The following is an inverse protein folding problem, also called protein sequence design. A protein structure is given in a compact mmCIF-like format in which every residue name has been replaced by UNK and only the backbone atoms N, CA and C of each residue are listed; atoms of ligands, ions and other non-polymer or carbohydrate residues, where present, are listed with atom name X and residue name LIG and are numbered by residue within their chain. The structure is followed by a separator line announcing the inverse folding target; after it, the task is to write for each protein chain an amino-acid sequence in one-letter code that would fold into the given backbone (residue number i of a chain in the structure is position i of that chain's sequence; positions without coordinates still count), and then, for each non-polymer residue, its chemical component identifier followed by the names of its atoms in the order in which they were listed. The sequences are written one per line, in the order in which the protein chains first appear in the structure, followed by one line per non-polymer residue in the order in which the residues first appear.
data_IF_241741983078
#
_entry.id   IF_241741983078
#
_cell.length_a   1.000
_cell.length_b   1.000
_cell.length_c   1.000
_cell.angle_alpha   90.00
_cell.angle_beta   90.00
_cell.angle_gamma   90.00
#
_symmetry.space_group_name_H-M   'P 1'
#
loop_
_entity.id
_entity.type
_entity.pdbx_description
1 polymer ?
#
# COMPACT_ATOMS: atom_id res chain seq x y z
N UNK A 1 19.82 -7.17 -0.92
CA UNK A 1 20.10 -7.52 0.62
C UNK A 1 19.12 -9.10 0.67
N UNK A 2 18.25 -8.65 -0.09
CA UNK A 2 17.56 -10.70 -0.05
C UNK A 2 17.83 -11.35 -0.80
N UNK A 3 17.72 -10.74 -2.45
CA UNK A 3 18.33 -11.80 -3.08
C UNK A 3 19.87 -12.50 -2.75
N UNK A 4 20.76 -11.50 -2.22
CA UNK A 4 21.76 -11.93 -2.17
C UNK A 4 22.20 -12.96 -0.87
N UNK A 5 21.47 -12.71 0.25
CA UNK A 5 21.07 -13.91 1.11
C UNK A 5 20.72 -15.13 0.53
N UNK A 6 19.66 -15.05 -0.49
CA UNK A 6 19.08 -16.29 -0.83
C UNK A 6 20.70 -17.15 -1.56
N UNK A 7 21.21 -15.93 -2.66
CA UNK A 7 22.17 -16.41 -3.59
C UNK A 7 23.30 -17.08 -2.76
N UNK A 8 23.58 -16.64 -1.18
CA UNK A 8 24.18 -17.08 -0.42
C UNK A 8 24.05 -18.64 0.14
N UNK A 9 22.87 -18.63 -0.08
CA UNK A 9 22.47 -20.72 0.27
C UNK A 9 22.34 -21.11 -0.85
N UNK A 10 22.60 -20.36 -2.02
CA UNK A 10 22.42 -21.35 -3.21
C UNK A 10 20.98 -21.44 -3.35
N UNK A 11 19.71 -20.79 -2.84
CA UNK A 11 18.82 -20.64 -3.43
C UNK A 11 18.59 -19.40 -4.61
N UNK A 12 17.98 -19.77 -5.67
CA UNK A 12 17.64 -18.72 -7.21
C UNK A 12 15.86 -17.95 -6.35
N UNK A 13 16.29 -16.55 -5.78
CA UNK A 13 15.30 -15.50 -5.80
C UNK A 13 15.18 -14.87 -7.18
N UNK A 14 14.38 -14.56 -7.33
CA UNK A 14 13.23 -13.45 -7.99
C UNK A 14 11.92 -13.31 -7.16
N UNK A 15 11.71 -12.34 -7.01
CA UNK A 15 10.04 -11.79 -6.57
C UNK A 15 9.99 -10.22 -7.39
N UNK A 16 8.33 -9.97 -8.03
CA UNK A 16 8.20 -8.43 -8.57
C UNK A 16 8.24 -7.47 -7.39
N UNK A 17 9.34 -6.56 -7.72
CA UNK A 17 9.67 -5.49 -6.45
C UNK A 17 8.31 -4.08 -6.61
N UNK A 18 7.33 -3.67 -6.01
CA UNK A 18 6.84 -2.96 -5.93
C UNK A 18 7.86 -1.81 -5.10
N UNK A 19 8.12 -0.36 -5.52
CA UNK A 19 8.42 0.69 -5.01
C UNK A 19 6.77 1.48 -4.31
N UNK A 20 6.99 1.54 -3.11
CA UNK A 20 5.90 2.41 -2.18
C UNK A 20 6.22 4.11 -2.18
N UNK A 21 7.34 4.47 -2.61
CA UNK A 21 7.25 6.08 -3.01
C UNK A 21 7.10 6.43 -4.37
N UNK A 22 7.32 5.07 -5.08
CA UNK A 22 7.17 5.59 -6.64
C UNK A 22 5.32 5.51 -6.96
N UNK A 23 5.13 4.37 -6.09
CA UNK A 23 3.32 3.97 -6.16
C UNK A 23 3.05 5.34 -5.63
N UNK A 24 3.30 6.12 -3.96
CA UNK A 24 2.79 7.20 -3.57
C UNK A 24 2.88 8.48 -4.40
N UNK A 25 4.05 8.60 -5.01
CA UNK A 25 3.90 9.60 -6.30
C UNK A 25 3.30 9.93 -7.29
N UNK A 26 2.27 8.76 -7.84
CA UNK A 26 1.87 8.57 -8.45
C UNK A 26 0.11 8.54 -8.21
N UNK A 27 -0.28 7.93 -7.65
CA UNK A 27 -1.41 8.15 -6.40
C UNK A 27 -1.64 9.52 -5.72
N UNK A 28 -0.49 9.88 -5.55
CA UNK A 28 -0.92 11.63 -4.48
C UNK A 28 0.23 12.68 -5.26
N UNK A 29 0.42 13.00 -6.49
CA UNK A 29 1.04 13.81 -7.32
C UNK A 29 1.15 15.18 -6.28
N UNK A 30 0.51 15.50 -5.64
CA UNK A 30 0.22 16.79 -5.64
C UNK A 30 1.34 16.98 -3.54
N UNK A 31 2.09 16.15 -3.44
CA UNK A 31 2.58 16.36 -2.49
C UNK A 31 3.85 16.00 -2.95
N UNK A 32 5.00 16.87 -1.96
CA UNK A 32 6.08 17.19 -2.37
C UNK A 32 6.76 16.02 -1.95
N UNK A 33 6.79 15.60 -0.54
CA UNK A 33 7.71 14.30 -0.18
C UNK A 33 6.64 13.22 0.14
N UNK A 34 7.61 11.92 -0.40
CA UNK A 34 7.28 10.68 -0.35
C UNK A 34 8.24 9.13 0.24
N UNK A 35 9.16 10.04 0.99
CA UNK A 35 8.93 8.91 1.92
C UNK A 35 8.54 8.36 3.10
N UNK A 36 8.98 6.78 3.40
CA UNK A 36 7.72 6.14 4.24
C UNK A 36 7.54 6.79 5.38
N UNK A 37 8.75 7.68 6.14
CA UNK A 37 8.05 8.58 7.34
C UNK A 37 6.95 9.68 7.04
N UNK A 38 6.99 10.63 5.63
CA UNK A 38 6.05 11.38 5.15
C UNK A 38 4.86 10.51 4.51
N UNK A 39 4.87 9.77 4.52
CA UNK A 39 3.06 8.50 4.31
C UNK A 39 2.61 8.21 5.19
N UNK A 40 3.65 7.97 5.77
CA UNK A 40 3.06 7.47 7.79
C UNK A 40 2.25 8.71 8.39
N UNK A 41 3.14 9.78 7.97
CA UNK A 41 2.72 11.21 8.85
C UNK A 41 1.12 11.59 8.28
N UNK A 42 1.29 11.51 7.05
CA UNK A 42 0.13 11.88 5.77
C UNK A 42 -1.52 11.10 6.44
N UNK A 43 -1.04 9.75 6.02
CA UNK A 43 -1.86 8.82 6.33
C UNK A 43 -2.65 8.32 8.16
N UNK A 44 -1.71 9.22 8.65
CA UNK A 44 -2.34 9.39 10.32
C UNK A 44 -1.89 7.17 10.46
N UNK A 45 -0.78 6.99 9.98
CA UNK A 45 -1.03 5.57 10.36
C UNK A 45 0.24 5.21 11.81
N UNK A 46 -0.55 4.34 12.40
CA UNK A 46 -0.33 4.75 13.89
C UNK A 46 0.61 3.13 14.05
N UNK A 47 1.91 3.23 14.60
CA UNK A 47 2.79 2.29 14.28
C UNK A 47 3.97 2.48 15.73
N UNK A 48 3.72 1.29 16.45
CA UNK A 48 3.81 1.67 17.85
C UNK A 48 6.05 1.43 18.46
N UNK A 49 6.30 1.60 17.74
CA UNK A 49 7.90 1.89 17.22
C UNK A 49 8.63 1.82 16.08
N UNK A 50 8.50 3.06 15.51
CA UNK A 50 9.38 3.16 13.79
C UNK A 50 10.32 3.12 14.09
N UNK A 51 10.91 2.55 12.95
CA UNK A 51 12.69 2.20 12.96
C UNK A 51 12.84 0.34 13.00
N UNK A 52 11.76 -0.47 13.14
CA UNK A 52 12.04 -1.65 13.08
C UNK A 52 11.46 -2.17 12.12
N UNK A 53 12.45 -3.70 11.23
CA UNK A 53 12.33 -3.60 10.19
C UNK A 53 10.49 -4.74 9.73
N UNK A 54 9.98 -4.57 10.80
CA UNK A 54 8.40 -4.90 11.07
C UNK A 54 7.64 -4.21 11.29
N UNK A 55 7.64 -3.03 11.55
CA UNK A 55 7.13 -2.36 12.06
C UNK A 55 6.68 -1.13 10.56
N UNK A 56 8.19 -0.78 9.90
CA UNK A 56 8.25 -0.17 8.49
C UNK A 56 7.48 -1.18 7.64
N UNK A 57 7.46 -2.42 7.64
CA UNK A 57 6.20 -3.65 6.98
C UNK A 57 5.08 -3.33 7.13
N UNK A 58 4.30 -2.95 8.11
CA UNK A 58 3.32 -2.72 9.11
C UNK A 58 2.62 -1.62 8.21
N UNK A 59 3.54 -0.20 8.36
CA UNK A 59 3.30 0.81 7.98
C UNK A 59 2.95 0.78 6.05
N UNK A 60 3.71 -0.07 5.64
CA UNK A 60 3.77 -0.04 4.46
C UNK A 60 2.66 -1.02 3.61
N UNK A 61 2.11 -1.92 4.59
CA UNK A 61 0.76 -2.45 4.49
C UNK A 61 -0.41 -1.28 4.62
N UNK A 62 -0.49 -0.86 5.93
CA UNK A 62 -1.51 -0.61 5.99
C UNK A 62 -1.67 1.16 5.02
N UNK A 63 -0.70 1.71 4.83
CA UNK A 63 -0.47 2.45 3.38
C UNK A 63 -1.23 1.49 2.40
N UNK A 64 -0.70 0.48 1.55
CA UNK A 64 -1.31 0.05 0.66
C UNK A 64 -3.14 0.24 0.58
N UNK A 65 -3.17 -0.68 1.87
CA UNK A 65 -5.00 -0.54 1.89
C UNK A 65 -5.50 0.28 1.97
N UNK A 66 -5.17 1.54 2.77
CA UNK A 66 -5.19 3.21 2.38
C UNK A 66 -5.86 3.91 1.14
N UNK A 67 -4.55 3.77 0.64
CA UNK A 67 -4.00 4.17 -1.05
C UNK A 67 -5.06 3.60 -1.79
N UNK A 68 -5.42 2.10 -1.50
CA UNK A 68 -6.61 1.36 -2.40
C UNK A 68 -7.86 2.15 -1.72
N UNK A 69 -8.28 2.36 -0.53
CA UNK A 69 -9.83 2.76 -0.43
C UNK A 69 -9.76 4.21 -0.62
N UNK A 70 -8.85 5.03 -0.79
CA UNK A 70 -8.74 6.42 -1.08
C UNK A 70 -9.08 6.89 -2.80
N UNK A 71 -8.44 5.71 -3.49
CA UNK A 71 -8.03 6.02 -4.78
C UNK A 71 -8.91 5.34 -5.90
N UNK A 72 -9.55 4.14 -5.18
CA UNK A 72 -10.26 2.94 -5.97
C UNK A 72 -9.49 2.25 -6.43
N UNK A 73 -10.16 1.08 -6.70
CA UNK A 73 -10.07 0.04 -6.88
C UNK A 73 -8.75 0.29 -8.56
N UNK A 74 -9.86 0.37 -9.74
CA UNK A 74 -9.42 1.10 -10.93
C UNK A 74 -8.12 1.73 -11.47
N UNK A 75 -8.09 2.58 -10.22
CA UNK A 75 -6.77 3.63 -10.15
C UNK A 75 -5.61 2.77 -9.78
N UNK A 76 -6.13 2.55 -8.52
CA UNK A 76 -4.85 2.04 -8.09
C UNK A 76 -4.17 0.41 -8.42
N UNK A 77 -5.26 0.19 -9.14
CA UNK A 77 -4.13 -1.14 -10.29
C UNK A 77 -4.16 -0.96 -11.25
N UNK A 78 -4.15 0.42 -11.68
CA UNK A 78 -3.60 1.06 -13.12
C UNK A 78 -2.14 1.33 -12.38
N UNK A 79 -1.76 2.02 -11.29
CA UNK A 79 -0.91 2.47 -10.73
C UNK A 79 0.03 1.20 -10.67
N UNK A 80 0.18 -0.07 -9.66
CA UNK A 80 0.63 -0.81 -9.79
C UNK A 80 1.16 -1.52 -11.26
N UNK A 81 -0.08 -1.75 -12.06
CA UNK A 81 0.57 -2.67 -13.13
C UNK A 81 1.48 -1.67 -13.80
N UNK A 82 1.51 -0.51 -13.96
CA UNK A 82 3.07 0.24 -14.77
C UNK A 82 3.94 0.17 -14.14
N UNK A 83 3.96 0.04 -12.63
CA UNK A 83 5.07 -0.19 -11.71
C UNK A 83 5.98 -1.16 -11.52
N UNK A 84 5.14 -2.50 -11.66
CA UNK A 84 5.35 -3.58 -11.83
C UNK A 84 5.94 -4.26 -13.02
N UNK A 85 6.27 -3.30 -14.11
CA UNK A 85 6.49 -3.57 -15.48
C UNK A 85 5.54 -4.38 -16.17
N UNK A 86 4.55 -4.68 -15.44
CA UNK A 86 3.38 -5.54 -15.82
C UNK A 86 3.07 -5.66 -17.94
N UNK A 87 3.47 -5.26 -18.95
CA UNK A 87 2.94 -5.02 -20.00
C UNK A 87 1.34 -4.87 -20.07
N UNK A 88 1.02 -4.03 -20.29
CA UNK A 88 -0.12 -3.36 -20.16
C UNK A 88 -1.88 -4.70 -20.41
N UNK A 89 -1.96 -4.73 -19.64
CA UNK A 89 -3.25 -5.68 -18.74
C UNK A 89 -4.29 -5.01 -19.53
N UNK A 90 -4.74 -5.54 -20.90
CA UNK A 90 -5.78 -5.00 -21.81
C UNK A 90 -7.07 -5.50 -21.07
N UNK A 91 -7.91 -5.12 -20.99
CA UNK A 91 -8.90 -5.37 -20.18
C UNK A 91 -9.74 -6.58 -19.91
N UNK A 92 -9.44 -7.70 -20.74
CA UNK A 92 -9.65 -8.88 -20.67
C UNK A 92 -8.16 -9.89 -19.39
N UNK A 93 -6.70 -9.27 -19.87
CA UNK A 93 -5.80 -9.43 -19.11
C UNK A 93 -6.08 -9.20 -17.42
N UNK A 94 -6.65 -7.54 -17.33
CA UNK A 94 -6.58 -7.18 -16.12
C UNK A 94 -7.75 -8.36 -15.37
N UNK A 95 -8.88 -8.56 -15.84
CA UNK A 95 -9.62 -9.82 -15.18
C UNK A 95 -9.19 -10.97 -14.94
N UNK A 96 -8.19 -11.35 -15.45
CA UNK A 96 -7.45 -12.67 -15.73
C UNK A 96 -5.87 -12.11 -14.38
N UNK A 97 -5.50 -10.74 -14.42
CA UNK A 97 -4.79 -10.54 -13.35
C UNK A 97 -5.37 -10.29 -11.94
N UNK A 98 -6.69 -9.88 -12.09
CA UNK A 98 -7.34 -9.85 -10.39
C UNK A 98 -7.72 -11.36 -10.37
N UNK A 99 -7.81 -12.49 -11.17
CA UNK A 99 -8.74 -13.63 -10.27
C UNK A 99 -7.02 -14.29 -9.96
N UNK A 100 -5.91 -14.02 -10.72
CA UNK A 100 -4.42 -14.40 -10.01
C UNK A 100 -4.10 -13.81 -9.06
N UNK A 101 -4.04 -12.45 -8.67
CA UNK A 101 -4.10 -12.20 -7.93
C UNK A 101 -4.35 -12.24 -6.39
N UNK A 102 -5.66 -12.88 -6.30
CA UNK A 102 -6.69 -13.27 -5.34
C UNK A 102 -6.11 -14.87 -5.48
N UNK A 103 -5.72 -15.47 -6.55
CA UNK A 103 -4.78 -17.10 -6.36
C UNK A 103 -3.87 -17.04 -6.22
N UNK A 104 -2.49 -16.13 -6.12
CA UNK A 104 -1.59 -16.04 -6.21
C UNK A 104 -1.15 -16.86 -4.40
N UNK A 105 0.34 -17.29 -4.56
CA UNK A 105 0.67 -18.25 -3.94
C UNK A 105 0.54 -17.12 -2.56
N UNK A 106 0.01 -18.28 -1.42
CA UNK A 106 -0.72 -17.62 -0.41
C UNK A 106 0.74 -17.16 0.69
N UNK A 107 1.00 -15.96 0.49
CA UNK A 107 1.71 -15.57 1.61
C UNK A 107 1.88 -13.94 2.09
N UNK A 108 0.73 -13.22 1.49
CA UNK A 108 0.56 -11.99 1.78
C UNK A 108 -1.03 -11.86 2.11
N UNK A 109 -1.70 -12.74 1.40
CA UNK A 109 -3.33 -12.53 1.51
C UNK A 109 -3.83 -13.31 3.36
N UNK A 110 -2.58 -14.06 3.54
CA UNK A 110 -3.30 -15.09 4.71
C UNK A 110 -2.80 -14.46 5.99
N UNK A 111 -1.58 -13.40 6.30
CA UNK A 111 -1.54 -12.52 7.43
C UNK A 111 -2.10 -10.84 6.89
N UNK A 112 -3.20 -10.80 6.26
CA UNK A 112 -3.71 -9.50 6.25
C UNK A 112 -5.49 -10.46 7.05
N UNK A 113 -6.03 -11.57 6.73
CA UNK A 113 -7.38 -11.93 6.30
C UNK A 113 -7.64 -13.03 7.79
N UNK A 114 -6.28 -12.79 8.70
CA UNK A 114 -6.66 -13.53 10.00
C UNK A 114 -6.52 -12.58 11.52
N UNK A 115 -7.13 -11.62 10.88
CA UNK A 115 -7.13 -10.57 12.11
C UNK A 115 -8.21 -9.53 12.27
N UNK A 116 -9.10 -9.96 10.64
CA UNK A 116 -9.80 -8.73 10.34
C UNK A 116 -11.76 -9.06 10.86
N UNK A 117 -11.35 -10.32 12.04
CA UNK A 117 -12.35 -10.61 12.64
C UNK A 117 -12.51 -10.20 13.72
N UNK A 118 -11.87 -9.77 14.64
CA UNK A 118 -11.62 -9.30 16.45
C UNK A 118 -11.54 -8.15 16.20
N UNK A 119 -11.84 -7.22 15.72
CA UNK A 119 -12.04 -5.39 16.37
C UNK A 119 -13.48 -5.28 15.78
N UNK A 120 -14.51 -5.66 15.72
CA UNK A 120 -15.71 -5.26 15.90
C UNK A 120 -16.15 -3.94 16.83
N UNK A 121 -15.30 -3.18 16.84
CA UNK A 121 -15.68 -2.05 17.77
C UNK A 121 -14.81 -1.20 17.21
N UNK A 122 -15.13 0.29 16.95
CA UNK A 122 -14.65 1.69 16.95
C UNK A 122 -13.46 1.87 16.12
N UNK A 123 -13.89 2.04 14.82
CA UNK A 123 -13.86 3.22 14.07
C UNK A 123 -14.79 4.18 13.36
N UNK A 124 -15.62 4.94 14.29
CA UNK A 124 -16.34 5.99 13.98
C UNK A 124 -15.68 7.67 12.92
N UNK A 125 -15.10 7.38 11.57
CA UNK A 125 -14.68 8.38 11.01
C UNK A 125 -16.04 9.61 11.16
N UNK A 126 -16.00 9.99 11.84
CA UNK A 126 -16.68 11.48 12.11
C UNK A 126 -16.34 12.33 10.62
N UNK A 127 -16.98 12.38 9.70
CA UNK A 127 -16.93 13.77 9.08
C UNK A 127 -16.89 14.93 9.47
N UNK A 128 -15.95 15.94 9.22
CA UNK A 128 -16.08 17.16 9.92
C UNK A 128 -16.02 18.23 8.73
N UNK A 129 -17.22 18.27 8.43
CA UNK A 129 -17.82 20.08 7.73
C UNK A 129 -17.75 20.47 8.51
N UNK A 130 -17.03 21.56 8.77
CA UNK A 130 -17.20 22.81 9.47
C UNK A 130 -15.52 23.59 8.73
N UNK A 131 -15.82 24.93 8.05
CA UNK A 131 -15.97 26.34 8.36
C UNK A 131 -14.76 26.96 8.73
N UNK A 132 -14.08 28.15 8.02
CA UNK A 132 -13.01 28.32 8.11
C UNK A 132 -13.61 30.14 7.74
N UNK A 133 -14.55 31.00 8.39
CA UNK A 133 -14.66 32.32 8.54
C UNK A 133 -13.22 33.09 8.52
N UNK A 134 -12.61 33.94 7.92
CA UNK A 134 -10.93 34.83 8.08
C UNK A 134 -12.08 36.09 7.97
N UNK A 135 -12.37 37.05 9.12
CA UNK A 135 -12.30 38.37 9.41
C UNK A 135 -10.91 38.18 10.44
N UNK A 136 -10.02 38.96 10.35
CA UNK A 136 -10.24 40.61 10.29
C UNK A 136 -8.34 40.83 9.82
N UNK A 137 -8.14 42.31 10.55
CA UNK A 137 -8.21 43.14 11.10
C UNK A 137 -9.34 44.08 10.05
#
# INVERSE_FOLDING_TARGET
FVRNEFRRVGIPFSAPTLCTVLLSRKLYPVHRKHSLESIVERHAIDVAGRHRALDDARAVEAFLAIARQEKGEGCYEDALAKLLKIPSLTPGGRRRWRAAFSRGPRLIQRIFESRLLDTAGALRIRSMKTMRKRDKP
#
